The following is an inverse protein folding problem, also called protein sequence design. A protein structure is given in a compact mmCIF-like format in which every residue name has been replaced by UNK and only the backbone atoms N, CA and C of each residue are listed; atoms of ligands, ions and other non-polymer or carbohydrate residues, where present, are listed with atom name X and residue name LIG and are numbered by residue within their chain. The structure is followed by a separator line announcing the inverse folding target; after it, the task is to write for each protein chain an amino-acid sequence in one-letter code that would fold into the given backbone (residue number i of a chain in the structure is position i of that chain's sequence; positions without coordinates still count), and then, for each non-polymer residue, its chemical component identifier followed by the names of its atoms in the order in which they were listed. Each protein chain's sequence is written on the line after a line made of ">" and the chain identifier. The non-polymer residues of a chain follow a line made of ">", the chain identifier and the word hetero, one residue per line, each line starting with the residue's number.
data_IF_645452507401
#
_entry.id   IF_645452507401
#
_cell.length_a   1.000
_cell.length_b   1.000
_cell.length_c   1.000
_cell.angle_alpha   90.00
_cell.angle_beta   90.00
_cell.angle_gamma   90.00
#
_symmetry.space_group_name_H-M   'P 1'
#
loop_
_entity.id
_entity.type
_entity.pdbx_description
1 polymer ?
#
# COMPACT_ATOMS: atom_id res chain seq x y z
N UNK A 1 3.81 -3.48 8.02
CA UNK A 1 4.94 -3.28 6.94
C UNK A 1 4.31 -3.78 5.71
N UNK A 2 4.17 -3.38 4.50
CA UNK A 2 3.29 -3.36 3.32
C UNK A 2 4.65 -3.41 2.46
N UNK A 3 4.09 -4.61 1.96
CA UNK A 3 5.29 -4.69 0.67
C UNK A 3 4.46 -5.07 -0.70
N UNK A 4 4.47 -4.19 -1.64
CA UNK A 4 4.36 -4.21 -3.12
C UNK A 4 5.20 -5.15 -3.95
N UNK A 5 4.47 -5.61 -4.95
CA UNK A 5 5.26 -6.32 -5.86
C UNK A 5 4.73 -6.49 -7.07
N UNK A 6 4.90 -5.94 -8.33
CA UNK A 6 4.38 -5.97 -9.53
C UNK A 6 4.03 -7.44 -10.02
N UNK A 7 3.13 -7.92 -10.56
CA UNK A 7 2.81 -9.38 -11.06
C UNK A 7 3.43 -9.26 -12.25
N UNK A 8 4.28 -10.36 -12.22
CA UNK A 8 5.39 -10.95 -12.67
C UNK A 8 4.72 -11.03 -14.38
N UNK A 9 2.73 -11.07 -14.70
CA UNK A 9 2.57 -11.57 -15.89
C UNK A 9 2.39 -9.59 -16.68
N UNK A 10 2.55 -8.34 -16.11
CA UNK A 10 2.45 -7.60 -16.68
C UNK A 10 4.16 -7.19 -15.98
N UNK A 11 4.75 -6.74 -17.05
CA UNK A 11 6.41 -6.69 -17.25
C UNK A 11 5.94 -4.89 -16.81
N UNK A 12 5.54 -4.64 -16.16
CA UNK A 12 5.22 -2.99 -16.30
C UNK A 12 6.09 -2.42 -14.67
N UNK A 13 7.27 -1.67 -15.16
CA UNK A 13 8.26 -0.77 -14.19
C UNK A 13 6.87 0.23 -13.00
N UNK A 14 6.98 0.16 -12.24
CA UNK A 14 6.04 1.09 -11.44
C UNK A 14 6.90 2.23 -10.84
N UNK A 15 6.76 3.22 -11.65
CA UNK A 15 7.78 4.43 -10.58
C UNK A 15 7.23 4.65 -9.23
N UNK A 16 8.70 4.80 -8.68
CA UNK A 16 8.34 5.49 -7.64
C UNK A 16 7.30 6.25 -6.96
N UNK A 17 7.26 7.22 -7.36
CA UNK A 17 6.41 8.76 -7.46
C UNK A 17 4.98 8.00 -7.87
N UNK A 18 4.81 6.94 -8.43
CA UNK A 18 3.37 5.94 -8.96
C UNK A 18 2.24 5.70 -7.63
N UNK A 19 3.31 4.69 -6.46
CA UNK A 19 3.14 4.60 -5.58
C UNK A 19 2.71 5.18 -4.00
N UNK A 20 2.06 5.30 -3.47
CA UNK A 20 2.18 6.11 -2.02
C UNK A 20 1.01 5.35 -1.31
N UNK A 21 1.35 5.26 -0.33
CA UNK A 21 0.36 4.81 1.43
C UNK A 21 -0.50 6.08 1.85
N UNK A 22 -2.04 5.70 1.74
CA UNK A 22 -2.68 6.85 2.70
C UNK A 22 -2.41 7.89 1.53
N UNK A 23 -2.91 8.84 2.05
CA UNK A 23 -3.02 10.62 1.18
C UNK A 23 -1.63 10.96 1.14
N UNK A 24 -0.37 10.38 0.66
CA UNK A 24 0.61 10.48 0.17
C UNK A 24 2.04 10.01 1.12
N UNK A 25 1.90 9.08 1.68
CA UNK A 25 2.95 8.37 1.89
C UNK A 25 4.00 7.95 1.23
N UNK A 26 5.24 8.30 0.79
CA UNK A 26 5.96 7.58 0.17
C UNK A 26 6.83 6.39 0.15
N UNK A 27 7.05 5.35 -0.24
CA UNK A 27 7.68 4.17 0.25
C UNK A 27 8.89 4.36 1.07
N UNK A 28 8.95 3.82 1.88
CA UNK A 28 10.33 3.49 2.78
C UNK A 28 11.46 3.20 2.19
N UNK A 29 11.24 1.87 1.23
CA UNK A 29 12.43 0.85 0.20
C UNK A 29 12.06 0.85 -0.96
N UNK A 30 13.11 0.50 -1.37
CA UNK A 30 12.98 0.21 -2.94
C UNK A 30 14.07 -0.86 -2.95
N UNK A 31 13.75 -2.48 -3.56
CA UNK A 31 14.32 -3.17 -4.24
C UNK A 31 13.48 -3.41 -5.72
N UNK A 32 14.70 -4.11 -6.23
CA UNK A 32 14.33 -4.63 -7.78
C UNK A 32 12.78 -4.92 -7.93
N UNK A 33 12.12 -4.03 -8.14
CA UNK A 33 10.32 -4.68 -8.31
C UNK A 33 9.35 -5.06 -6.71
N UNK A 34 9.96 -4.29 -5.74
CA UNK A 34 9.74 -4.45 -4.75
C UNK A 34 9.36 -3.03 -4.00
N UNK A 35 8.44 -2.49 -3.39
CA UNK A 35 8.09 -1.52 -2.88
C UNK A 35 7.92 -1.63 -1.38
N UNK A 36 8.50 -1.12 -0.32
CA UNK A 36 8.25 -1.41 1.43
C UNK A 36 7.79 -0.01 1.84
N UNK A 37 6.65 0.09 2.95
CA UNK A 37 5.83 0.69 3.22
C UNK A 37 5.87 0.26 4.46
N UNK A 38 7.00 1.29 5.30
CA UNK A 38 7.07 0.90 7.21
C UNK A 38 6.47 2.45 7.87
N UNK A 39 5.31 2.08 7.75
CA UNK A 39 4.76 3.46 8.95
C UNK A 39 4.22 3.35 10.12
N UNK A 40 4.10 3.80 10.93
CA UNK A 40 3.25 4.07 12.21
C UNK A 40 2.01 3.65 12.02
N UNK A 41 1.03 3.06 12.70
CA UNK A 41 -0.53 3.25 12.94
C UNK A 41 -1.10 3.98 13.42
N UNK A 42 -1.76 5.19 13.73
CA UNK A 42 -1.52 5.80 14.42
C UNK A 42 -3.37 6.45 14.41
N UNK A 43 -3.98 6.08 13.15
CA UNK A 43 -4.96 6.60 13.01
C UNK A 43 -6.60 6.02 12.44
N UNK A 44 -6.48 4.51 12.61
CA UNK A 44 -7.34 3.61 11.69
C UNK A 44 -7.53 2.37 12.27
N UNK A 45 -7.69 2.38 13.90
CA UNK A 45 -7.67 0.51 14.70
C UNK A 45 -9.23 1.02 14.59
N UNK A 46 -9.82 -0.47 14.36
CA UNK A 46 -11.06 -0.95 14.78
C UNK A 46 -10.53 -1.98 15.90
N UNK A 47 -11.26 -1.97 16.94
CA UNK A 47 -11.20 -2.99 17.58
C UNK A 47 -12.28 -3.92 17.42
N UNK A 48 -12.08 -5.21 17.03
CA UNK A 48 -13.32 -6.18 16.22
C UNK A 48 -13.71 -7.45 17.43
N UNK A 49 -12.85 -7.64 18.31
CA UNK A 49 -12.81 -8.32 19.55
C UNK A 49 -12.32 -7.89 20.62
N UNK A 50 -12.71 -8.22 21.66
CA UNK A 50 -11.91 -8.02 23.09
C UNK A 50 -10.05 -8.64 23.05
N UNK A 51 -9.25 -9.13 22.15
CA UNK A 51 -8.65 -9.66 21.47
C UNK A 51 -8.39 -9.55 20.52
N UNK A 52 -8.66 -8.36 19.54
CA UNK A 52 -8.36 -8.46 18.35
C UNK A 52 -8.49 -6.94 17.75
N UNK A 53 -7.44 -5.95 17.31
CA UNK A 53 -7.39 -4.80 16.91
C UNK A 53 -7.61 -5.03 14.89
N UNK A 54 -8.28 -4.55 14.46
CA UNK A 54 -7.91 -4.45 12.79
C UNK A 54 -7.13 -3.33 12.54
N UNK A 55 -6.18 -2.78 11.57
CA UNK A 55 -5.92 -2.09 11.12
C UNK A 55 -6.60 -1.64 9.87
N UNK A 56 -7.11 -0.26 9.15
CA UNK A 56 -6.90 -0.35 7.97
C UNK A 56 -6.57 0.59 7.05
N UNK A 57 -5.76 0.77 6.27
CA UNK A 57 -5.12 1.58 5.25
C UNK A 57 -5.62 1.65 3.81
N UNK A 58 -4.82 2.49 2.95
CA UNK A 58 -5.26 2.30 1.62
C UNK A 58 -3.69 2.69 1.09
N UNK A 59 -3.55 1.77 -0.43
CA UNK A 59 -2.74 2.17 -1.07
C UNK A 59 -3.01 2.70 -2.63
N UNK A 60 -2.85 3.64 -3.17
CA UNK A 60 -3.18 4.28 -4.13
C UNK A 60 -2.24 4.48 -5.08
N UNK A 61 -2.58 3.99 -6.38
CA UNK A 61 -2.05 3.93 -7.49
C UNK A 61 -2.14 5.20 -8.79
N UNK A 62 -2.06 6.34 -8.73
CA UNK A 62 -2.19 6.72 -9.95
C UNK A 62 -0.78 6.77 -11.02
N UNK A 63 -1.37 5.73 -11.99
CA UNK A 63 -0.25 5.58 -13.23
C UNK A 63 -0.32 6.61 -13.66
N UNK A 64 1.18 6.89 -14.37
CA UNK A 64 1.40 7.98 -15.80
C UNK A 64 0.70 7.54 -17.17
N UNK A 65 0.49 6.40 -17.25
CA UNK A 65 0.36 5.83 -18.57
C UNK A 65 -1.79 5.84 -18.06
N UNK A 66 -2.53 6.73 -18.99
CA UNK A 66 -3.23 6.99 -18.54
C UNK A 66 -4.42 6.49 -19.44
N UNK A 67 -3.73 5.26 -20.13
CA UNK A 67 -4.98 4.22 -20.19
C UNK A 67 -5.41 3.25 -19.29
N UNK A 68 -4.66 3.73 -17.90
CA UNK A 68 -5.01 2.89 -16.65
C UNK A 68 -4.93 4.11 -15.41
N UNK A 69 -6.88 3.80 -15.19
CA UNK A 69 -7.47 5.24 -14.16
C UNK A 69 -6.56 5.13 -12.83
N UNK A 70 -6.29 5.82 -12.11
CA UNK A 70 -5.93 5.63 -10.56
C UNK A 70 -6.76 4.75 -9.91
N UNK A 71 -6.11 3.63 -9.42
CA UNK A 71 -6.41 2.66 -8.28
C UNK A 71 -6.10 3.32 -7.33
N UNK A 72 -7.56 2.61 -6.20
CA UNK A 72 -7.19 2.60 -4.74
C UNK A 72 -7.24 1.25 -4.43
N UNK A 73 -6.78 1.00 -3.57
CA UNK A 73 -6.46 -0.54 -3.22
C UNK A 73 -6.19 -0.99 -1.40
N UNK A 74 -7.29 -1.16 -0.85
CA UNK A 74 -7.77 -1.42 0.66
C UNK A 74 -6.79 -2.41 0.83
N UNK A 75 -6.32 -2.12 1.93
CA UNK A 75 -5.16 -2.83 2.74
C UNK A 75 -5.81 -3.28 4.60
N UNK A 76 -5.55 -4.45 4.85
CA UNK A 76 -6.25 -4.65 5.69
C UNK A 76 -5.11 -5.36 6.72
N UNK A 77 -4.87 -5.47 8.49
CA UNK A 77 -4.28 -6.29 9.15
C UNK A 77 -4.70 -6.52 10.40
N UNK A 78 -4.77 -7.56 10.98
CA UNK A 78 -5.23 -7.67 11.91
C UNK A 78 -3.92 -8.08 13.09
N UNK A 79 -4.21 -7.66 14.16
CA UNK A 79 -3.09 -8.19 15.43
C UNK A 79 -4.08 -8.80 16.50
N UNK A 80 -3.73 -9.69 16.86
CA UNK A 80 -4.15 -10.56 18.45
C UNK A 80 -3.40 -11.09 19.54
#
# INVERSE_FOLDING_TARGET
>A
MVSVSPCAYRHRYIFADELYLRSGCPMTWIQTYMYDFIYPVYERIKVVSEQALLFQTELYFPPRDIRYGPQKIPLECSAS
#
